data_IF_815527815409
#
_entry.id   IF_815527815409
#
_cell.length_a   1.000
_cell.length_b   1.000
_cell.length_c   1.000
_cell.angle_alpha   90.00
_cell.angle_beta   90.00
_cell.angle_gamma   90.00
#
_symmetry.space_group_name_H-M   'P 1'
#
loop_
_entity.id
_entity.type
_entity.pdbx_description
1 polymer ?
#
# COMPACT_ATOMS: atom_id res chain seq x y z
N UNK A 1 8.35 7.54 14.57
CA UNK A 1 9.84 6.65 14.53
C UNK A 1 9.05 5.72 13.26
N UNK A 2 9.49 4.84 12.44
CA UNK A 2 9.38 4.12 11.04
C UNK A 2 10.26 3.11 11.22
N UNK A 3 9.51 1.55 11.62
CA UNK A 3 10.23 0.44 11.29
C UNK A 3 10.91 -0.31 10.32
N UNK A 4 9.76 -0.02 9.25
CA UNK A 4 9.65 -0.52 8.31
C UNK A 4 8.98 0.30 6.73
N UNK A 5 9.51 -0.27 5.47
CA UNK A 5 8.71 0.37 4.76
C UNK A 5 7.84 -0.74 3.18
N UNK A 6 6.78 -1.23 3.19
CA UNK A 6 6.90 -2.24 2.26
C UNK A 6 5.71 -1.35 1.28
N UNK A 7 6.89 -1.97 0.24
CA UNK A 7 6.38 -0.89 -1.07
C UNK A 7 5.31 -2.26 -2.25
N UNK A 8 4.49 -1.82 -2.85
CA UNK A 8 3.15 -2.74 -3.59
C UNK A 8 3.81 -2.79 -4.75
N UNK A 9 3.89 -1.56 -5.51
CA UNK A 9 4.51 -1.86 -6.44
C UNK A 9 5.63 -0.37 -6.70
N UNK A 10 6.14 -0.02 -8.16
CA UNK A 10 7.29 0.78 -8.12
C UNK A 10 6.60 2.12 -9.02
N UNK A 11 5.60 1.81 -9.14
CA UNK A 11 5.17 3.22 -10.06
C UNK A 11 5.37 4.89 -8.57
N UNK A 12 5.36 6.16 -10.11
CA UNK A 12 6.31 6.99 -9.10
C UNK A 12 5.96 7.65 -8.08
N UNK A 13 4.24 7.86 -8.18
CA UNK A 13 3.72 8.04 -6.86
C UNK A 13 3.71 7.33 -5.80
N UNK A 14 4.30 6.43 -5.80
CA UNK A 14 4.31 4.93 -4.50
C UNK A 14 5.65 5.01 -3.72
N UNK A 15 6.68 5.72 -5.10
CA UNK A 15 8.09 5.13 -4.62
C UNK A 15 9.04 6.42 -4.48
N UNK A 16 8.40 8.05 -4.91
CA UNK A 16 9.58 8.63 -5.22
C UNK A 16 9.75 9.46 -4.29
N UNK A 17 9.21 9.36 -3.14
CA UNK A 17 9.30 9.91 -1.73
C UNK A 17 10.31 8.56 -1.17
N UNK A 18 11.62 8.14 -1.84
CA UNK A 18 12.27 6.78 -0.95
C UNK A 18 13.37 7.89 -0.54
N UNK A 19 14.03 8.81 -1.06
CA UNK A 19 14.78 9.80 -0.95
C UNK A 19 14.54 10.34 0.47
N UNK A 20 13.32 10.86 0.59
CA UNK A 20 13.02 11.96 1.74
C UNK A 20 12.90 10.84 3.26
N UNK A 21 13.35 9.39 3.11
CA UNK A 21 13.56 8.36 4.34
C UNK A 21 14.45 8.59 4.83
N UNK A 22 15.75 9.62 4.40
CA UNK A 22 17.44 9.78 4.69
C UNK A 22 17.11 10.24 6.01
N UNK A 23 16.37 11.60 6.19
CA UNK A 23 15.96 12.27 7.95
C UNK A 23 15.64 11.31 8.69
N UNK A 24 15.13 10.13 8.65
CA UNK A 24 14.35 9.77 9.45
C UNK A 24 15.56 8.35 9.72
N UNK A 25 16.53 7.96 8.63
CA UNK A 25 17.72 6.72 8.62
C UNK A 25 18.47 7.72 9.51
N UNK A 26 18.98 9.13 9.21
CA UNK A 26 19.58 9.93 10.38
C UNK A 26 19.36 9.53 11.79
N UNK A 27 18.17 10.06 11.98
CA UNK A 27 17.56 9.68 13.25
C UNK A 27 17.46 8.87 13.79
N UNK A 28 17.38 7.59 12.78
CA UNK A 28 17.22 6.33 13.63
C UNK A 28 18.88 5.69 13.98
N UNK A 29 19.68 6.25 13.34
CA UNK A 29 21.29 5.90 13.51
C UNK A 29 21.61 4.51 12.74
N UNK A 30 20.67 3.97 12.17
CA UNK A 30 20.33 2.42 11.45
C UNK A 30 19.36 2.18 10.07
N UNK A 31 19.68 1.75 8.89
CA UNK A 31 19.87 1.39 7.58
C UNK A 31 17.88 1.06 7.70
N UNK A 32 17.39 1.55 7.54
CA UNK A 32 15.73 1.70 7.19
C UNK A 32 15.17 0.71 6.54
N UNK A 33 14.93 -1.08 6.97
CA UNK A 33 14.51 -2.05 6.29
C UNK A 33 13.42 -1.60 5.10
N UNK A 34 13.34 -2.18 3.90
CA UNK A 34 12.61 -1.82 2.82
C UNK A 34 12.34 -3.11 2.28
N UNK A 35 10.88 -3.56 2.42
CA UNK A 35 10.39 -4.65 1.36
C UNK A 35 9.75 -4.65 0.38
N UNK A 36 9.93 -5.26 -0.34
CA UNK A 36 9.88 -5.35 -1.94
C UNK A 36 9.47 -6.64 -3.14
N UNK A 37 8.54 -7.14 -3.93
CA UNK A 37 8.54 -7.79 -4.31
C UNK A 37 9.64 -7.83 -5.24
N UNK A 38 10.14 -9.11 -6.37
CA UNK A 38 11.42 -9.12 -6.98
C UNK A 38 11.22 -8.24 -8.08
N UNK A 39 10.26 -7.65 -8.47
CA UNK A 39 9.63 -6.75 -9.79
C UNK A 39 9.73 -4.90 -9.23
N UNK A 40 9.35 -5.09 -8.22
CA UNK A 40 9.28 -3.52 -7.52
C UNK A 40 10.62 -3.31 -7.07
N UNK A 41 11.36 -4.48 -6.16
CA UNK A 41 12.63 -4.31 -5.82
C UNK A 41 13.72 -4.07 -7.44
N UNK A 42 13.66 -4.77 -8.42
CA UNK A 42 14.44 -4.15 -9.75
C UNK A 42 14.59 -2.90 -10.15
N UNK A 43 12.92 -2.39 -9.94
CA UNK A 43 12.48 -0.83 -10.37
C UNK A 43 12.95 0.06 -9.30
N UNK A 44 13.14 0.01 -8.19
CA UNK A 44 14.01 0.75 -7.30
C UNK A 44 15.18 0.15 -7.13
N UNK A 45 16.19 -0.42 -7.40
CA UNK A 45 17.47 -0.53 -7.57
C UNK A 45 17.93 0.08 -9.14
N UNK A 46 17.43 0.41 -10.36
CA UNK A 46 17.19 0.78 -11.30
C UNK A 46 17.39 1.91 -11.20
N UNK A 47 16.54 2.89 -9.75
CA UNK A 47 15.97 4.25 -10.45
C UNK A 47 16.88 4.88 -8.95
N UNK A 48 16.87 3.97 -7.75
CA UNK A 48 17.43 4.76 -6.42
C UNK A 48 18.85 3.51 -5.91
N UNK A 49 19.60 3.38 -6.82
CA UNK A 49 20.76 2.40 -6.49
C UNK A 49 21.18 2.77 -5.31
N UNK A 50 21.87 4.44 -5.11
CA UNK A 50 22.35 4.83 -4.27
C UNK A 50 21.69 4.59 -3.15
N UNK A 51 20.26 4.86 -2.89
CA UNK A 51 19.76 4.72 -1.36
C UNK A 51 20.53 3.10 -0.54
N UNK A 52 20.35 2.06 -1.51
CA UNK A 52 20.31 0.51 -1.57
C UNK A 52 21.93 -0.02 -1.17
N UNK A 53 22.64 1.17 -2.19
CA UNK A 53 24.28 0.40 -2.27
C UNK A 53 25.21 1.88 -2.23
N UNK A 54 25.74 1.68 -1.23
CA UNK A 54 26.98 3.01 -1.47
C UNK A 54 27.51 2.90 -2.91
N UNK A 55 28.03 3.75 -3.50
CA UNK A 55 28.67 3.79 -4.83
C UNK A 55 29.80 4.34 -4.95
N UNK A 56 30.77 3.95 -5.06
CA UNK A 56 32.20 3.71 -4.91
C UNK A 56 32.77 4.96 -4.91
N UNK A 57 33.65 5.26 -3.90
CA UNK A 57 34.58 6.48 -4.07
C UNK A 57 33.08 7.53 -2.66
N UNK A 58 32.03 7.20 -2.72
CA UNK A 58 31.04 8.05 -2.54
C UNK A 58 31.48 8.25 -0.74
N UNK A 59 31.19 9.28 0.08
CA UNK A 59 31.38 9.09 1.51
C UNK A 59 29.58 9.09 2.15
N UNK A 60 28.87 9.48 0.73
CA UNK A 60 27.22 9.22 1.73
C UNK A 60 26.98 7.62 1.57
N UNK A 61 26.75 7.05 2.99
CA UNK A 61 25.93 5.79 3.24
C UNK A 61 25.06 5.47 2.76
N UNK A 62 25.05 4.06 2.17
CA UNK A 62 23.29 3.36 1.64
C UNK A 62 22.44 3.76 2.99
N UNK A 63 21.18 3.92 2.63
CA UNK A 63 19.94 4.26 3.94
C UNK A 63 19.48 3.42 3.82
N UNK A 64 18.80 2.66 3.01
CA UNK A 64 18.24 1.45 2.84
C UNK A 64 18.72 -0.04 2.73
N UNK A 65 17.63 -0.76 3.63
CA UNK A 65 18.35 -2.14 3.79
C UNK A 65 16.77 -2.77 2.71
N UNK A 66 17.46 -3.00 1.59
CA UNK A 66 15.94 -3.91 0.52
C UNK A 66 16.04 -5.76 0.82
N UNK A 67 15.07 -5.80 1.30
CA UNK A 67 14.32 -7.24 1.97
C UNK A 67 13.41 -7.55 0.68
N UNK A 68 13.24 -9.12 0.07
CA UNK A 68 12.43 -9.28 -1.00
C UNK A 68 11.17 -9.96 0.03
N UNK A 69 9.83 -9.84 -0.60
CA UNK A 69 8.61 -10.49 0.09
C UNK A 69 8.40 -11.76 -1.62
N UNK A 70 8.32 -12.56 -0.73
CA UNK A 70 7.87 -14.40 -1.10
C UNK A 70 6.98 -14.55 -0.07
N UNK A 71 6.01 -13.79 0.77
CA UNK A 71 5.08 -14.68 1.56
C UNK A 71 4.70 -13.46 2.39
N UNK A 72 4.27 -14.03 3.41
CA UNK A 72 3.68 -13.55 4.55
C UNK A 72 5.09 -13.07 5.51
N UNK A 73 5.14 -11.51 5.52
CA UNK A 73 5.98 -11.36 6.59
C UNK A 73 6.01 -10.65 8.00
N UNK A 74 6.96 -10.29 9.15
CA UNK A 74 6.59 -10.02 10.13
C UNK A 74 7.58 -8.89 10.14
N UNK A 75 7.10 -7.49 10.47
CA UNK A 75 7.70 -6.00 11.12
C UNK A 75 8.11 -6.03 12.53
N UNK A 76 9.10 -5.69 13.14
CA UNK A 76 9.58 -6.08 14.48
C UNK A 76 9.08 -4.43 14.87
N UNK A 77 8.23 -3.72 15.77
CA UNK A 77 8.59 -2.30 16.18
C UNK A 77 8.29 -2.27 17.90
N UNK A 78 8.29 -1.14 18.09
CA UNK A 78 7.90 -0.83 20.10
C UNK A 78 7.01 -1.52 20.35
N UNK A 79 5.52 -1.56 19.68
CA UNK A 79 4.78 -2.32 19.85
C UNK A 79 4.30 -3.08 20.11
N UNK A 80 5.27 -4.13 19.65
CA UNK A 80 5.04 -5.55 18.90
C UNK A 80 5.42 -6.23 17.77
N UNK A 81 5.05 -7.23 17.19
CA UNK A 81 5.28 -7.96 16.17
C UNK A 81 4.11 -7.75 15.22
N UNK A 82 4.27 -7.29 13.60
CA UNK A 82 2.90 -6.59 12.91
C UNK A 82 3.37 -8.31 11.91
N UNK A 83 2.20 -8.75 11.11
CA UNK A 83 2.37 -9.52 10.27
C UNK A 83 1.72 -9.13 9.27
N UNK A 84 2.33 -9.12 8.03
CA UNK A 84 2.00 -8.54 6.51
C UNK A 84 1.89 -9.98 6.35
N UNK A 85 0.31 -10.11 5.43
CA UNK A 85 -0.14 -10.88 4.47
C UNK A 85 0.10 -10.60 3.10
N UNK A 86 1.00 -10.50 1.78
CA UNK A 86 0.45 -10.25 1.00
C UNK A 86 -0.16 -10.62 -0.43
N UNK A 87 -0.89 -10.18 -0.77
CA UNK A 87 -1.54 -10.86 -2.24
C UNK A 87 -1.68 -9.78 -3.43
N UNK A 88 -1.34 -10.75 -4.36
CA UNK A 88 -1.24 -9.88 -5.64
C UNK A 88 -2.44 -9.68 -6.36
N UNK A 89 -2.71 -8.70 -6.98
CA UNK A 89 -3.45 -7.86 -8.09
C UNK A 89 -3.14 -7.69 -8.95
N UNK A 90 -4.19 -7.36 -10.39
CA UNK A 90 -3.49 -6.80 -11.22
C UNK A 90 -3.98 -5.38 -11.17
N UNK A 91 -3.18 -4.23 -11.64
CA UNK A 91 -2.77 -3.24 -12.04
C UNK A 91 -2.31 -2.87 -13.37
N UNK A 92 -3.23 -2.42 -14.16
CA UNK A 92 -3.36 -2.03 -15.90
C UNK A 92 -2.48 -3.41 -16.44
N UNK A 93 -1.11 -3.48 -16.62
CA UNK A 93 -0.26 -4.46 -17.23
C UNK A 93 0.95 -4.99 -16.74
N UNK A 94 0.75 -3.96 -14.84
CA UNK A 94 1.59 -5.01 -14.10
C UNK A 94 0.67 -5.64 -12.86
N UNK A 95 1.87 -6.05 -12.06
CA UNK A 95 0.98 -6.97 -10.58
C UNK A 95 1.65 -5.72 -9.53
N UNK A 96 0.75 -5.40 -8.56
CA UNK A 96 1.18 -5.04 -7.63
C UNK A 96 0.25 -5.68 -6.36
N UNK A 97 0.93 -5.50 -4.97
CA UNK A 97 0.80 -5.99 -4.08
C UNK A 97 -0.07 -5.62 -3.03
N UNK A 98 -1.41 -5.51 -2.67
CA UNK A 98 -2.17 -5.74 -1.51
C UNK A 98 -1.57 -6.23 -0.50
N UNK A 99 -1.87 -5.60 0.90
CA UNK A 99 -1.60 -6.33 2.47
C UNK A 99 -2.63 -6.50 3.28
N UNK A 100 -3.19 -7.62 4.22
CA UNK A 100 -3.65 -8.10 4.96
C UNK A 100 -2.76 -7.26 5.97
N UNK A 101 -3.67 -7.05 6.85
CA UNK A 101 -2.92 -7.18 8.39
C UNK A 101 -3.96 -7.19 9.68
N UNK A 102 -3.82 -8.16 10.17
CA UNK A 102 -4.62 -8.41 11.23
C UNK A 102 -6.48 -8.64 10.09
N UNK A 103 -7.41 -7.94 10.90
CA UNK A 103 -8.43 -7.95 10.51
C UNK A 103 -8.67 -6.53 8.63
N UNK A 104 -7.51 -5.89 8.76
CA UNK A 104 -7.25 -4.89 7.81
C UNK A 104 -6.66 -5.45 6.75
N UNK A 105 -7.31 -4.88 5.50
CA UNK A 105 -6.44 -4.95 4.10
C UNK A 105 -6.39 -3.59 3.76
N UNK A 106 -5.26 -3.85 3.04
CA UNK A 106 -4.94 -2.13 2.28
C UNK A 106 -4.35 -2.37 0.65
N UNK A 107 -5.38 -2.30 -0.18
CA UNK A 107 -5.00 -2.49 -1.41
C UNK A 107 -4.90 -0.52 -1.89
N UNK A 108 -4.06 -0.20 -2.13
CA UNK A 108 -4.76 1.32 -3.19
C UNK A 108 -4.46 1.02 -4.75
N UNK A 109 -4.06 0.21 -4.98
CA UNK A 109 -3.71 0.35 -7.09
C UNK A 109 -4.56 -0.85 -7.15
N UNK A 110 -5.49 -1.06 -8.14
CA UNK A 110 -5.98 -1.78 -8.37
C UNK A 110 -6.93 -1.86 -10.06
N UNK A 111 -6.56 -2.70 -10.27
CA UNK A 111 -7.41 -2.64 -11.93
C UNK A 111 -8.53 -4.31 -12.13
N UNK A 112 -8.10 -5.34 -11.48
CA UNK A 112 -8.52 -6.97 -11.55
C UNK A 112 -8.46 -7.46 -10.23
N UNK A 113 -9.41 -8.58 -9.33
CA UNK A 113 -9.32 -9.09 -8.37
C UNK A 113 -9.11 -10.35 -8.48
N UNK A 114 -7.84 -11.17 -8.68
CA UNK A 114 -7.71 -12.50 -8.92
C UNK A 114 -8.98 -13.13 -7.76
N UNK A 115 -9.44 -14.34 -8.07
CA UNK A 115 -9.40 -15.47 -7.07
C UNK A 115 -8.75 -15.85 -5.57
N UNK A 116 -7.56 -15.35 -5.87
CA UNK A 116 -6.74 -15.19 -4.73
C UNK A 116 -6.52 -14.18 -3.91
N UNK A 117 -6.64 -13.17 -4.64
CA UNK A 117 -6.96 -12.01 -3.50
C UNK A 117 -8.49 -11.92 -2.93
N UNK A 118 -9.05 -12.70 -3.80
CA UNK A 118 -10.69 -12.69 -2.79
C UNK A 118 -10.64 -13.66 -1.47
N UNK A 119 -9.97 -14.45 -1.65
CA UNK A 119 -9.16 -15.50 -0.36
C UNK A 119 -8.73 -14.64 0.62
N UNK A 120 -7.64 -13.74 0.33
CA UNK A 120 -6.65 -13.02 0.90
C UNK A 120 -7.41 -12.37 1.90
N UNK A 121 -8.88 -11.58 1.35
CA UNK A 121 -9.86 -10.63 2.19
C UNK A 121 -10.89 -11.40 3.14
N UNK A 122 -11.16 -12.66 2.88
CA UNK A 122 -12.02 -13.56 3.51
C UNK A 122 -12.03 -13.19 5.27
N UNK A 123 -13.17 -12.70 5.32
CA UNK A 123 -13.52 -12.32 7.21
C UNK A 123 -12.39 -10.90 7.47
N UNK A 124 -11.89 -10.14 6.75
CA UNK A 124 -11.56 -8.48 6.99
C UNK A 124 -12.66 -7.89 7.62
N UNK A 125 -12.23 -7.25 8.93
CA UNK A 125 -13.38 -6.08 9.22
C UNK A 125 -13.35 -5.07 8.44
N UNK A 126 -12.31 -4.78 8.12
CA UNK A 126 -12.07 -3.18 7.21
C UNK A 126 -11.05 -3.80 5.89
N UNK A 127 -11.91 -3.26 4.60
CA UNK A 127 -10.91 -2.89 3.63
C UNK A 127 -10.67 -1.26 3.03
N UNK A 128 -9.48 -0.91 2.78
CA UNK A 128 -8.89 0.18 2.30
C UNK A 128 -8.60 -0.34 0.85
N UNK A 129 -9.31 0.59 -0.04
CA UNK A 129 -9.23 0.19 -1.45
C UNK A 129 -9.19 1.37 -1.92
N UNK A 130 -8.79 0.90 -3.49
CA UNK A 130 -8.56 2.02 -4.57
C UNK A 130 -10.17 2.49 -5.31
N UNK A 131 -9.97 3.85 -5.34
CA UNK A 131 -11.35 4.23 -6.36
C UNK A 131 -10.78 5.27 -6.71
N UNK A 132 -10.44 5.24 -8.06
CA UNK A 132 -9.39 6.34 -8.79
C UNK A 132 -10.60 7.24 -8.99
N UNK A 133 -11.40 7.42 -9.64
CA UNK A 133 -12.10 8.19 -10.24
C UNK A 133 -13.71 7.83 -10.57
N UNK A 134 -14.37 8.75 -11.13
CA UNK A 134 -16.08 8.04 -11.31
C UNK A 134 -16.38 7.27 -12.87
N UNK A 135 -15.30 7.53 -13.39
CA UNK A 135 -15.33 6.94 -14.78
C UNK A 135 -14.31 5.72 -14.75
N UNK A 136 -14.51 4.71 -15.70
CA UNK A 136 -13.99 3.66 -15.74
C UNK A 136 -12.51 3.53 -16.09
N UNK A 137 -11.32 3.39 -15.72
CA UNK A 137 -9.80 3.60 -15.68
C UNK A 137 -9.06 2.49 -15.94
N UNK A 138 -8.03 1.81 -17.23
CA UNK A 138 -7.57 1.09 -17.79
C UNK A 138 -6.58 -0.33 -16.16
N UNK A 139 -6.30 0.86 -15.51
CA UNK A 139 -5.55 0.23 -14.14
C UNK A 139 -5.78 0.34 -12.97
N UNK A 140 -6.81 1.38 -12.92
CA UNK A 140 -7.40 1.36 -11.32
C UNK A 140 -8.83 0.76 -11.82
N UNK A 141 -9.46 0.51 -10.55
CA UNK A 141 -10.56 0.80 -9.78
C UNK A 141 -11.06 1.86 -10.12
N UNK A 142 -12.60 1.97 -10.32
CA UNK A 142 -13.37 3.32 -10.27
C UNK A 142 -14.33 3.21 -9.42
N UNK A 143 -14.76 3.93 -9.03
CA UNK A 143 -15.96 4.38 -7.76
C UNK A 143 -17.06 3.57 -7.63
N UNK A 144 -17.82 3.14 -8.85
CA UNK A 144 -18.85 2.41 -8.89
C UNK A 144 -18.19 0.80 -8.79
N UNK A 145 -17.00 0.12 -9.70
CA UNK A 145 -16.82 -0.76 -9.27
C UNK A 145 -16.34 -1.05 -8.13
N UNK A 146 -15.71 -0.23 -7.20
CA UNK A 146 -15.00 -0.40 -5.50
C UNK A 146 -15.91 -0.58 -4.84
N UNK A 147 -16.89 0.21 -4.76
CA UNK A 147 -18.71 -0.21 -4.36
C UNK A 147 -18.77 -1.17 -4.26
N UNK A 148 -18.76 -2.20 -5.99
CA UNK A 148 -19.36 -3.10 -5.83
C UNK A 148 -18.83 -4.13 -5.38
N UNK A 149 -17.25 -4.05 -5.10
CA UNK A 149 -16.41 -5.08 -4.44
C UNK A 149 -16.74 -5.00 -2.95
N UNK A 150 -16.58 -3.97 -2.81
CA UNK A 150 -16.90 -4.00 -1.26
C UNK A 150 -18.43 -4.44 -0.47
N UNK A 151 -19.32 -4.17 -1.68
CA UNK A 151 -20.79 -4.71 -0.99
C UNK A 151 -20.41 -6.61 -1.40
N UNK A 152 -19.76 -7.18 -2.36
CA UNK A 152 -19.49 -8.66 -2.45
C UNK A 152 -18.40 -9.15 -1.90
N UNK A 153 -17.79 -8.66 -0.81
CA UNK A 153 -17.09 -8.96 -0.01
C UNK A 153 -17.22 -9.65 1.29
N UNK A 154 -18.75 -8.58 1.59
CA UNK A 154 -19.53 -8.18 3.03
C UNK A 154 -18.82 -7.84 3.93
N UNK A 155 -17.68 -7.29 3.89
CA UNK A 155 -16.87 -6.38 4.91
C UNK A 155 -17.60 -5.02 6.00
N UNK A 156 -17.34 -5.04 6.86
CA UNK A 156 -18.35 -4.26 7.88
C UNK A 156 -17.88 -2.45 7.96
N UNK A 157 -16.70 -2.26 7.24
CA UNK A 157 -16.20 -1.10 6.81
C UNK A 157 -15.14 -0.90 5.46
N UNK A 158 -15.47 -0.31 5.14
CA UNK A 158 -14.61 0.29 3.52
C UNK A 158 -13.83 1.62 3.89
N UNK A 159 -12.91 2.14 3.28
CA UNK A 159 -12.05 3.49 3.27
C UNK A 159 -12.09 3.18 1.79
N UNK A 160 -12.19 4.57 0.95
CA UNK A 160 -11.56 4.02 -0.57
C UNK A 160 -10.05 5.53 -0.57
N UNK A 161 -9.37 5.11 -1.21
CA UNK A 161 -7.80 5.92 -1.37
C UNK A 161 -7.85 5.78 -2.98
N UNK A 162 -6.57 6.79 -2.54
CA UNK A 162 -6.42 7.14 -4.09
C UNK A 162 -7.37 7.86 -5.03
N UNK A 163 -8.36 8.91 -4.51
CA UNK A 163 -9.21 9.61 -4.87
C UNK A 163 -8.82 10.65 -5.83
N UNK A 164 -8.82 10.40 -6.97
CA UNK A 164 -8.81 11.76 -8.20
C UNK A 164 -9.48 12.84 -7.47
N UNK A 165 -9.50 14.05 -8.14
CA UNK A 165 -10.36 15.22 -7.76
C UNK A 165 -11.45 15.63 -8.38
N UNK A 166 -11.86 14.59 -9.23
CA UNK A 166 -13.59 14.63 -9.41
C UNK A 166 -13.80 13.85 -8.15
N UNK A 167 -13.63 13.25 -7.34
CA UNK A 167 -14.30 12.50 -6.34
C UNK A 167 -14.01 13.38 -5.03
N UNK A 168 -15.07 14.28 -4.69
CA UNK A 168 -15.04 15.18 -3.68
C UNK A 168 -15.40 14.33 -2.40
N UNK A 169 -14.90 15.08 -1.12
CA UNK A 169 -14.73 14.23 -0.33
C UNK A 169 -16.06 14.47 0.30
N UNK A 170 -16.91 15.87 0.56
CA UNK A 170 -18.41 15.60 0.58
C UNK A 170 -19.67 15.52 0.11
N UNK A 171 -19.07 15.25 -1.41
CA UNK A 171 -20.15 14.32 -2.06
C UNK A 171 -20.32 13.07 -1.69
N UNK A 172 -18.93 12.45 -1.86
CA UNK A 172 -18.45 10.75 -1.48
C UNK A 172 -19.56 10.77 0.01
N UNK A 173 -19.24 11.31 0.66
CA UNK A 173 -19.98 11.47 2.07
C UNK A 173 -21.24 11.42 2.06
N UNK A 174 -22.00 11.99 1.45
CA UNK A 174 -23.29 12.08 0.98
C UNK A 174 -23.99 10.99 0.42
N UNK A 175 -23.43 10.53 -1.00
CA UNK A 175 -23.87 9.62 -1.48
C UNK A 175 -23.19 8.09 -1.39
N UNK A 176 -22.15 8.11 -0.31
CA UNK A 176 -22.15 6.55 -0.31
C UNK A 176 -22.61 6.13 0.52
N UNK A 177 -22.93 4.69 1.13
CA UNK A 177 -23.61 3.69 2.04
C UNK A 177 -22.33 3.67 3.31
N UNK A 178 -23.29 4.11 4.29
CA UNK A 178 -22.54 4.46 5.75
C UNK A 178 -21.25 3.80 5.97
N UNK A 179 -21.53 2.16 5.69
CA UNK A 179 -20.13 1.83 6.08
C UNK A 179 -19.27 1.81 5.04
N UNK A 180 -19.11 2.65 3.98
CA UNK A 180 -18.13 3.24 2.99
C UNK A 180 -17.91 4.34 3.35
N UNK A 181 -16.45 4.78 3.32
CA UNK A 181 -15.97 6.37 4.13
C UNK A 181 -14.79 6.70 2.72
N UNK A 182 -14.43 7.83 2.17
CA UNK A 182 -13.67 8.20 1.75
C UNK A 182 -12.78 8.42 2.53
N UNK A 183 -11.98 8.52 1.98
CA UNK A 183 -10.32 8.52 3.08
C UNK A 183 -9.78 10.06 3.12
N UNK A 184 -9.58 10.81 4.02
CA UNK A 184 -8.77 12.28 3.76
C UNK A 184 -7.51 12.19 4.68
N UNK A 185 -6.64 13.23 4.61
CA UNK A 185 -5.11 13.42 5.00
C UNK A 185 -5.49 13.27 7.09
N UNK A 186 -4.84 12.08 7.51
CA UNK A 186 -5.04 12.41 8.62
C UNK A 186 -5.85 11.45 9.36
N UNK A 187 -6.93 10.77 8.44
CA UNK A 187 -7.87 9.76 8.64
C UNK A 187 -6.91 8.28 10.13
N UNK A 188 -7.28 8.46 10.94
CA UNK A 188 -7.27 7.28 11.98
C UNK A 188 -7.89 6.33 12.07
N UNK A 189 -7.54 5.09 11.76
CA UNK A 189 -8.61 3.89 12.36
C UNK A 189 -7.71 2.86 13.29
N UNK A 190 -8.39 1.90 14.05
CA UNK A 190 -7.81 1.48 15.20
C UNK A 190 -8.46 0.20 15.65
N UNK A 191 -7.26 -0.61 15.27
CA UNK A 191 -7.41 -1.93 15.32
C UNK A 191 -6.47 -2.82 15.83
N UNK A 192 -7.65 -3.88 16.91
CA UNK A 192 -6.61 -5.13 17.40
C UNK A 192 -5.88 -5.79 16.79
N UNK A 193 -4.17 -6.32 16.61
CA UNK A 193 -3.87 -7.14 15.69
C UNK A 193 -2.98 -8.13 16.64
#
# INVERSE_FOLDING_TARGET
RLDAVLYTHDHADHVHGLDDLRMIVFNRRSRLPVWANKVTSAGLLSRFSYAFKQPEGSAYPSILQLNHIEGPLQVDGAGGQIEFTPFEVAHGQITALGFRIGPVAYLPDVSTMPPAAWEALAGIDCWILDALRRDPHPSHSHLAQSVEWINQSGVARAVLTNMHNDLDYATLQAELPKHILPAFDGMVLSYDL
#
